data_IF_841317899904
#
_entry.id   IF_841317899904
#
_cell.length_a   1.000
_cell.length_b   1.000
_cell.length_c   1.000
_cell.angle_alpha   90.00
_cell.angle_beta   90.00
_cell.angle_gamma   90.00
#
_symmetry.space_group_name_H-M   'P 1'
#
loop_
_entity.id
_entity.type
_entity.pdbx_description
1 polymer ?
#
# COMPACT_ATOMS: atom_id res chain seq x y z
N UNK A 1 14.15 4.23 4.61
CA UNK A 1 14.30 3.12 3.52
C UNK A 1 15.77 2.85 3.25
N UNK A 2 16.14 1.85 3.75
CA UNK A 2 17.57 0.99 3.39
C UNK A 2 17.36 0.24 2.83
N UNK A 3 18.36 -0.63 2.27
CA UNK A 3 18.68 -1.10 1.27
C UNK A 3 18.34 -2.84 1.57
N UNK A 4 17.86 -2.93 2.39
CA UNK A 4 16.94 -4.15 2.84
C UNK A 4 15.18 -4.27 2.53
N UNK A 5 14.75 -3.31 2.88
CA UNK A 5 13.13 -2.48 2.48
C UNK A 5 13.19 -2.29 1.06
N UNK A 6 14.23 -1.78 0.42
CA UNK A 6 14.38 -1.24 -1.48
C UNK A 6 14.02 -2.89 -2.02
N UNK A 7 14.98 -3.90 -1.67
CA UNK A 7 15.47 -4.97 -2.05
C UNK A 7 14.23 -5.90 -1.91
N UNK A 8 13.34 -5.49 -0.59
CA UNK A 8 12.13 -6.87 -0.22
C UNK A 8 10.76 -5.97 -1.12
N UNK A 9 10.97 -4.62 -1.16
CA UNK A 9 9.57 -3.85 -2.12
C UNK A 9 9.40 -4.54 -3.68
N UNK A 10 11.32 -4.33 -4.35
CA UNK A 10 11.56 -4.89 -5.76
C UNK A 10 11.26 -6.42 -6.11
N UNK A 11 11.25 -7.24 -4.70
CA UNK A 11 11.03 -8.50 -4.71
C UNK A 11 9.42 -8.68 -5.18
N UNK A 12 8.63 -7.98 -4.47
CA UNK A 12 7.35 -8.12 -4.52
C UNK A 12 6.96 -7.75 -5.72
N UNK A 13 7.30 -6.10 -6.43
CA UNK A 13 7.06 -5.57 -7.51
C UNK A 13 7.23 -6.52 -8.85
N UNK A 14 8.21 -7.54 -8.50
CA UNK A 14 8.82 -8.36 -9.69
C UNK A 14 7.95 -9.58 -9.37
N UNK A 15 7.31 -9.97 -8.64
CA UNK A 15 6.72 -11.26 -7.97
C UNK A 15 5.28 -11.93 -9.54
N UNK A 16 5.90 -13.10 -9.86
CA UNK A 16 4.83 -13.56 -10.76
C UNK A 16 4.64 -14.85 -10.11
N UNK A 17 2.82 -15.28 -10.28
CA UNK A 17 2.00 -14.11 -10.36
C UNK A 17 2.28 -13.00 -9.02
N UNK A 18 1.72 -12.05 -9.10
CA UNK A 18 1.76 -11.28 -7.96
C UNK A 18 0.24 -11.79 -7.01
N UNK A 19 0.45 -11.78 -5.65
CA UNK A 19 -0.40 -12.12 -5.16
C UNK A 19 -1.14 -10.97 -4.50
N UNK A 20 -2.10 -10.55 -5.00
CA UNK A 20 -2.87 -9.18 -4.59
C UNK A 20 -4.28 -8.76 -5.15
N UNK A 21 -4.79 -7.66 -4.82
CA UNK A 21 -5.68 -6.59 -5.64
C UNK A 21 -4.48 -6.19 -6.63
N UNK A 22 -5.60 -5.93 -8.15
CA UNK A 22 -4.56 -5.08 -9.27
C UNK A 22 -6.14 -4.33 -9.66
N UNK A 23 -5.53 -3.17 -9.37
CA UNK A 23 -6.93 -1.95 -10.08
C UNK A 23 -6.26 -1.42 -11.45
N UNK A 24 -7.33 -1.10 -12.40
CA UNK A 24 -6.57 -0.22 -13.87
C UNK A 24 -7.69 0.88 -13.37
N UNK A 25 -7.47 2.30 -13.22
CA UNK A 25 -7.92 3.43 -12.79
C UNK A 25 -8.37 4.22 -14.01
N UNK A 26 -7.29 4.02 -15.09
CA UNK A 26 -7.72 4.60 -16.51
C UNK A 26 -6.13 3.87 -17.75
N UNK A 27 -6.65 4.71 -18.34
CA UNK A 27 -5.20 3.91 -19.20
C UNK A 27 -3.54 3.91 -19.11
N UNK A 28 -3.23 4.78 -18.37
CA UNK A 28 -2.11 5.31 -17.87
C UNK A 28 -1.47 5.16 -16.07
N UNK A 29 -3.12 4.86 -15.45
CA UNK A 29 -2.68 4.75 -14.26
C UNK A 29 -3.09 3.47 -13.16
N UNK A 30 -2.60 2.69 -12.91
CA UNK A 30 -2.75 1.41 -11.89
C UNK A 30 -2.47 1.53 -10.84
N UNK A 31 -2.76 0.71 -10.14
CA UNK A 31 -2.43 0.33 -8.43
C UNK A 31 -2.40 -1.08 -8.37
N UNK A 32 -2.01 -1.46 -7.51
CA UNK A 32 -1.38 -2.46 -6.73
C UNK A 32 -1.32 -2.51 -5.28
N UNK A 33 -2.10 -3.85 -4.63
CA UNK A 33 -2.25 -3.66 -3.15
C UNK A 33 -2.41 -4.88 -2.24
N UNK A 34 -1.55 -5.71 -1.65
CA UNK A 34 -1.42 -6.34 -0.87
C UNK A 34 -1.01 -6.59 0.94
N UNK A 35 -1.73 -7.61 1.40
CA UNK A 35 -1.62 -7.90 2.62
C UNK A 35 -0.13 -8.29 3.28
N UNK A 36 0.31 -7.61 3.99
CA UNK A 36 1.71 -8.92 4.24
C UNK A 36 2.15 -9.09 5.56
N UNK A 37 2.75 -9.84 6.19
CA UNK A 37 2.81 -10.13 8.13
C UNK A 37 1.60 -10.36 8.83
N UNK A 38 0.71 -11.25 7.79
CA UNK A 38 -0.28 -11.76 8.54
C UNK A 38 -1.40 -10.28 8.85
N UNK A 39 -0.89 -9.35 7.79
CA UNK A 39 -2.51 -7.93 7.63
C UNK A 39 -1.70 -7.19 8.26
N UNK A 40 -0.63 -7.39 8.93
CA UNK A 40 0.08 -6.07 10.10
C UNK A 40 1.06 -4.72 8.67
N UNK A 41 1.20 -5.14 7.97
CA UNK A 41 1.55 -4.61 7.22
C UNK A 41 1.54 -4.77 5.27
N UNK A 42 1.46 -3.59 4.94
CA UNK A 42 0.94 -3.61 3.55
C UNK A 42 1.91 -3.28 2.14
N UNK A 43 2.26 -3.71 1.04
CA UNK A 43 2.74 -3.26 -0.41
C UNK A 43 1.22 -2.51 -0.62
N UNK A 44 1.88 -1.28 -1.29
CA UNK A 44 0.79 -0.47 -2.09
C UNK A 44 2.08 0.23 -3.37
N UNK A 45 1.72 -0.11 -4.60
CA UNK A 45 2.20 0.07 -5.85
C UNK A 45 1.26 0.89 -6.94
N UNK A 46 2.16 2.02 -7.05
CA UNK A 46 1.09 2.61 -8.14
C UNK A 46 1.68 3.29 -9.29
N UNK A 47 1.55 2.54 -10.37
CA UNK A 47 2.70 2.83 -11.67
C UNK A 47 3.79 2.03 -10.70
N UNK A 48 5.06 2.40 -11.56
CA UNK A 48 6.26 2.18 -11.28
C UNK A 48 6.62 2.51 -9.67
N UNK A 49 6.28 3.50 -9.34
CA UNK A 49 6.71 3.42 -8.11
C UNK A 49 5.40 2.58 -6.51
N UNK A 50 6.11 2.37 -5.64
CA UNK A 50 6.04 1.43 -4.60
C UNK A 50 6.75 2.07 -2.92
N UNK A 51 5.61 1.71 -1.92
CA UNK A 51 5.62 1.62 -0.73
C UNK A 51 5.24 0.29 0.43
N UNK A 52 5.40 0.56 1.63
CA UNK A 52 5.47 -0.32 2.37
C UNK A 52 4.72 0.76 3.21
N UNK A 53 3.64 0.15 3.98
CA UNK A 53 2.80 0.96 5.41
C UNK A 53 2.46 -0.12 6.13
N UNK A 54 1.87 0.57 7.09
CA UNK A 54 1.33 -0.24 8.52
C UNK A 54 -0.13 -0.08 8.40
N UNK A 55 -0.45 -1.17 8.66
CA UNK A 55 -2.03 -1.22 8.91
C UNK A 55 -2.64 -2.37 9.46
N UNK A 56 -3.45 -2.62 10.13
CA UNK A 56 -4.18 -4.33 10.60
C UNK A 56 -5.23 -4.42 9.95
N UNK A 57 -5.12 -5.38 8.98
CA UNK A 57 -6.38 -6.25 8.38
C UNK A 57 -7.77 -6.56 9.28
N UNK A 58 -7.50 -7.36 10.50
CA UNK A 58 -8.24 -7.74 11.47
C UNK A 58 -9.06 -6.27 11.91
N UNK A 59 -8.41 -5.89 12.79
CA UNK A 59 -9.19 -4.43 13.50
C UNK A 59 -9.56 -3.21 12.19
N UNK A 60 -9.15 -3.53 11.24
CA UNK A 60 -9.75 -2.34 10.12
C UNK A 60 -8.87 -0.59 10.52
N UNK A 61 -7.54 -1.18 10.85
CA UNK A 61 -6.95 0.31 11.21
C UNK A 61 -6.04 0.75 10.25
N UNK A 62 -5.19 2.09 9.17
CA UNK A 62 -4.67 2.26 8.90
C UNK A 62 -3.52 3.82 9.42
N UNK A 63 -2.28 2.79 9.52
CA UNK A 63 -1.27 4.33 10.37
C UNK A 63 -1.07 5.41 9.23
N UNK A 64 -1.67 5.86 9.29
CA UNK A 64 -1.28 6.91 7.89
C UNK A 64 -0.29 7.59 8.07
N UNK A 65 0.46 7.82 9.23
CA UNK A 65 2.17 8.05 9.16
C UNK A 65 3.20 6.89 8.54
N UNK A 66 2.71 6.11 8.13
CA UNK A 66 3.30 4.86 7.63
C UNK A 66 4.07 5.25 6.68
N UNK A 67 2.94 5.80 5.43
CA UNK A 67 3.04 6.36 4.21
C UNK A 67 3.33 7.52 3.81
N UNK A 68 5.20 7.51 4.13
CA UNK A 68 6.07 8.66 3.90
C UNK A 68 6.83 8.93 2.87
N UNK A 69 7.28 7.19 2.36
CA UNK A 69 8.52 7.46 1.15
C UNK A 69 8.29 6.57 0.08
N UNK A 70 8.12 6.85 -1.11
CA UNK A 70 8.39 5.73 -2.01
C UNK A 70 9.88 5.30 -1.78
N UNK A 71 9.39 3.69 -3.08
CA UNK A 71 10.62 3.29 -3.36
C UNK A 71 12.15 3.85 -3.72
N UNK A 72 11.68 4.96 -4.56
CA UNK A 72 12.64 6.01 -5.95
C UNK A 72 13.40 6.62 -4.15
N UNK A 73 13.00 7.14 -3.39
CA UNK A 73 13.46 7.92 -2.20
C UNK A 73 12.69 9.30 -2.19
N UNK A 74 11.79 9.15 -2.77
CA UNK A 74 10.66 10.68 -2.50
C UNK A 74 9.49 10.59 -1.88
N UNK A 75 9.64 11.83 -1.00
CA UNK A 75 8.57 11.72 -0.22
C UNK A 75 7.04 11.59 -0.65
N UNK A 76 6.11 11.01 -0.17
CA UNK A 76 4.65 10.91 -0.53
C UNK A 76 4.22 12.23 -0.12
N UNK A 77 3.44 12.77 -1.02
CA UNK A 77 3.08 14.26 -0.69
C UNK A 77 1.88 14.36 0.03
N UNK A 78 1.03 15.10 0.57
CA UNK A 78 -0.03 14.87 1.14
C UNK A 78 -1.41 14.45 0.43
N UNK A 79 -1.61 15.14 -0.68
CA UNK A 79 -2.59 14.74 -1.71
C UNK A 79 -1.70 13.17 -2.32
N UNK A 80 -1.04 12.53 -2.64
CA UNK A 80 -0.36 11.39 -2.80
C UNK A 80 -1.42 10.83 -1.46
N UNK A 81 -0.46 10.95 -0.11
CA UNK A 81 -1.04 10.21 0.68
C UNK A 81 -2.75 9.91 1.27
N UNK A 82 -3.37 11.17 0.78
CA UNK A 82 -4.44 10.60 1.12
C UNK A 82 -5.31 9.96 0.14
N UNK A 83 -4.67 9.87 -1.36
CA UNK A 83 -5.27 8.79 -2.43
C UNK A 83 -4.93 7.76 -1.89
N UNK A 84 -4.04 6.96 -1.70
CA UNK A 84 -3.13 5.83 -0.83
C UNK A 84 -4.05 5.69 0.08
N UNK A 85 -4.20 6.27 1.30
CA UNK A 85 -5.08 6.30 2.26
C UNK A 85 -6.81 5.55 2.07
N UNK A 86 -6.83 6.19 0.96
CA UNK A 86 -8.54 6.07 0.38
C UNK A 86 -8.76 4.59 -0.01
N UNK A 87 -7.77 4.00 -0.88
CA UNK A 87 -7.34 2.91 -1.73
C UNK A 87 -7.41 1.91 -0.59
N UNK A 88 -6.30 1.98 0.33
CA UNK A 88 -6.42 1.20 1.18
C UNK A 88 -7.45 1.02 2.21
N UNK A 89 -7.85 1.84 2.39
CA UNK A 89 -9.60 1.52 2.99
C UNK A 89 -10.59 0.73 2.02
N UNK A 90 -10.07 1.21 1.00
CA UNK A 90 -11.65 0.44 -0.19
C UNK A 90 -10.98 -1.31 -0.09
N UNK A 91 -9.68 -1.18 -0.14
CA UNK A 91 -8.89 -2.18 0.51
C UNK A 91 -9.48 -3.26 1.26
N UNK A 92 -9.80 -2.96 2.42
CA UNK A 92 -9.94 -3.28 3.74
C UNK A 92 -10.95 -3.58 3.77
N UNK A 93 -12.25 -2.88 3.07
CA UNK A 93 -13.72 -3.11 3.37
C UNK A 93 -13.55 -3.72 2.23
N UNK A 94 -13.13 -4.40 0.94
CA UNK A 94 -13.33 -5.50 0.28
C UNK A 94 -12.96 -6.60 1.05
N UNK A 95 -11.89 -6.81 2.04
CA UNK A 95 -11.50 -7.64 2.44
C UNK A 95 -12.28 -8.37 3.77
N UNK A 96 -13.61 -7.18 4.12
CA UNK A 96 -14.61 -7.80 4.96
C UNK A 96 -14.25 -6.59 6.25
N UNK A 97 -13.52 -5.88 6.33
CA UNK A 97 -13.61 -4.94 7.12
C UNK A 97 -14.58 -3.70 7.55
N UNK A 98 -15.78 -4.42 8.19
CA UNK A 98 -17.04 -2.84 8.81
C UNK A 98 -16.47 -1.97 8.51
N UNK A 99 -16.06 -1.71 9.23
CA UNK A 99 -15.45 -0.32 9.79
C UNK A 99 -13.61 0.19 9.03
N UNK A 100 -12.59 1.06 9.21
CA UNK A 100 -11.70 1.77 8.37
C UNK A 100 -11.66 2.99 9.28
N UNK A 101 -10.24 2.87 10.57
CA UNK A 101 -10.15 3.67 11.44
C UNK A 101 -8.80 4.41 10.92
N UNK A 102 -8.59 5.73 10.53
CA UNK A 102 -7.32 6.14 9.82
C UNK A 102 -6.60 6.32 11.58
N UNK A 103 -5.17 5.98 11.53
CA UNK A 103 -4.81 6.52 13.12
C UNK A 103 -3.47 7.73 12.12
N UNK A 104 -3.46 8.87 12.38
CA UNK A 104 -2.63 9.77 12.35
C UNK A 104 -1.54 9.68 12.89
#
# INVERSE_FOLDING_TARGET
MDQDERDFIASIKNADPFRGLRVRVSDSEEYRITALGRGEMGFYQQNDRALLFEFSAGFGFIVKKSIRRWDDGKKVTDAEREVIVQRIADYLKAGGARHVKIIE
#
